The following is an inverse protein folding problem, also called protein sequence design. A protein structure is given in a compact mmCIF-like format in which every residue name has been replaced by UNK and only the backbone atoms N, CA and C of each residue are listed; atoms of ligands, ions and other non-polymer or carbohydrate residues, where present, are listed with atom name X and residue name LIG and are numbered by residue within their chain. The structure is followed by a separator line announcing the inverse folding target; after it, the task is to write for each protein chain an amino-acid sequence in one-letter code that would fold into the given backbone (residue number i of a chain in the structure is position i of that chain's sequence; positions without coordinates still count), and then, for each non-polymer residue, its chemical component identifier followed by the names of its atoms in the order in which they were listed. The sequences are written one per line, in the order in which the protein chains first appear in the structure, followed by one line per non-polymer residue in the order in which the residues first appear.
data_IF_774517217503
#
_entry.id   IF_774517217503
#
_cell.length_a   1.000
_cell.length_b   1.000
_cell.length_c   1.000
_cell.angle_alpha   90.00
_cell.angle_beta   90.00
_cell.angle_gamma   90.00
#
_symmetry.space_group_name_H-M   'P 1'
#
loop_
_entity.id
_entity.type
_entity.pdbx_description
1 polymer ?
#
# COMPACT_ATOMS: atom_id res chain seq x y z
N UNK A 1 31.56 -22.33 -17.88
CA UNK A 1 32.84 -21.74 -18.12
C UNK A 1 33.19 -21.05 -16.90
N UNK A 2 34.10 -22.03 -15.94
CA UNK A 2 35.04 -21.58 -14.72
C UNK A 2 35.63 -20.95 -15.01
N UNK A 3 35.52 -19.20 -14.37
CA UNK A 3 36.51 -18.10 -14.56
C UNK A 3 37.80 -18.13 -13.59
N UNK A 4 38.37 -18.89 -14.21
CA UNK A 4 39.27 -19.37 -12.96
C UNK A 4 40.30 -18.02 -12.35
N UNK A 5 40.17 -18.52 -10.91
CA UNK A 5 40.02 -17.52 -10.08
C UNK A 5 41.68 -17.18 -10.38
N UNK A 6 42.72 -17.93 -10.73
CA UNK A 6 44.23 -17.82 -11.20
C UNK A 6 44.33 -16.58 -11.91
N UNK A 7 43.38 -16.56 -12.52
CA UNK A 7 43.30 -15.00 -14.11
C UNK A 7 42.92 -13.95 -13.16
N UNK A 8 42.66 -13.92 -12.20
CA UNK A 8 42.14 -12.86 -11.47
C UNK A 8 43.21 -12.08 -10.12
N UNK A 9 44.04 -13.23 -9.61
CA UNK A 9 44.90 -13.01 -8.82
C UNK A 9 45.80 -12.36 -10.04
N UNK A 10 46.32 -13.11 -10.93
CA UNK A 10 47.48 -12.30 -12.17
C UNK A 10 47.00 -11.08 -12.22
N UNK A 11 46.00 -10.59 -12.61
CA UNK A 11 45.50 -9.34 -12.67
C UNK A 11 45.34 -8.35 -11.84
N UNK A 12 45.56 -8.83 -10.35
CA UNK A 12 45.91 -8.44 -8.88
C UNK A 12 47.20 -7.64 -8.76
N UNK A 13 47.47 -9.05 -9.01
CA UNK A 13 49.04 -8.79 -9.27
C UNK A 13 49.96 -7.74 -9.68
N UNK A 14 49.09 -8.17 -11.49
CA UNK A 14 49.82 -7.01 -12.11
C UNK A 14 49.66 -5.40 -12.20
N UNK A 15 48.30 -5.33 -11.57
CA UNK A 15 47.90 -3.99 -11.26
C UNK A 15 48.66 -3.36 -9.75
N UNK A 16 49.00 -4.36 -8.92
CA UNK A 16 49.60 -4.10 -7.95
C UNK A 16 51.04 -3.50 -7.93
N UNK A 17 51.66 -4.33 -8.96
CA UNK A 17 52.78 -4.10 -9.61
C UNK A 17 53.25 -2.47 -10.01
N UNK A 18 52.40 -2.49 -11.01
CA UNK A 18 52.01 -1.06 -11.68
C UNK A 18 52.28 -0.01 -10.63
N UNK A 19 51.12 -0.16 -9.48
CA UNK A 19 50.94 0.67 -8.43
C UNK A 19 52.30 1.15 -7.50
N UNK A 20 53.08 0.34 -7.30
CA UNK A 20 54.19 0.08 -6.80
C UNK A 20 55.56 1.03 -7.45
N UNK A 21 55.44 1.38 -8.80
CA UNK A 21 56.30 2.53 -9.38
C UNK A 21 55.74 4.07 -9.09
N UNK A 22 54.29 4.05 -8.43
CA UNK A 22 53.72 5.47 -8.50
C UNK A 22 54.89 5.78 -7.12
N UNK A 23 54.95 7.27 -7.17
CA UNK A 23 54.74 8.17 -6.29
C UNK A 23 54.23 8.70 -5.12
N UNK A 24 54.37 8.74 -4.27
CA UNK A 24 53.60 8.95 -2.77
C UNK A 24 52.20 9.90 -3.35
N UNK A 25 52.19 11.23 -4.07
CA UNK A 25 51.26 11.45 -4.60
C UNK A 25 50.52 11.16 -4.97
N UNK A 26 50.78 10.64 -6.39
CA UNK A 26 49.98 10.17 -7.11
C UNK A 26 49.01 8.76 -6.39
N UNK A 27 49.96 7.81 -5.41
CA UNK A 27 49.05 7.12 -4.58
C UNK A 27 47.75 7.73 -3.70
N UNK A 28 48.35 9.09 -3.33
CA UNK A 28 47.23 9.71 -2.66
C UNK A 28 46.15 9.83 -3.38
N UNK A 29 46.58 10.45 -4.46
CA UNK A 29 45.33 10.81 -5.53
C UNK A 29 44.06 9.87 -5.71
N UNK A 30 44.77 8.49 -5.99
CA UNK A 30 43.94 7.09 -5.88
C UNK A 30 43.22 7.30 -5.18
N UNK A 31 43.73 6.67 -3.81
CA UNK A 31 42.73 6.71 -2.61
C UNK A 31 41.86 7.68 -2.48
N UNK A 32 42.33 8.94 -2.86
CA UNK A 32 40.66 10.06 -2.61
C UNK A 32 40.13 9.74 -3.49
N UNK A 33 40.18 9.08 -4.98
CA UNK A 33 39.40 8.93 -5.89
C UNK A 33 38.68 7.64 -5.26
N UNK A 34 38.91 6.63 -4.75
CA UNK A 34 38.29 5.19 -4.11
C UNK A 34 37.28 5.80 -3.21
N UNK A 35 37.78 6.79 -2.19
CA UNK A 35 36.86 7.04 -1.36
C UNK A 35 35.87 7.70 -1.84
N UNK A 36 35.91 8.96 -3.10
CA UNK A 36 34.85 9.53 -3.25
C UNK A 36 34.21 8.43 -4.13
N UNK A 37 34.58 7.55 -5.12
CA UNK A 37 33.88 6.40 -5.53
C UNK A 37 32.62 5.82 -4.90
N UNK A 38 33.11 5.32 -3.51
CA UNK A 38 32.56 4.52 -2.41
C UNK A 38 31.13 5.69 -1.90
N UNK A 39 32.19 6.76 -1.63
CA UNK A 39 31.13 7.99 -0.94
C UNK A 39 29.67 8.18 -2.16
N UNK A 40 30.00 8.00 -3.13
CA UNK A 40 28.98 8.18 -4.09
C UNK A 40 28.09 6.91 -4.38
N UNK A 41 28.65 6.03 -4.31
CA UNK A 41 28.13 4.49 -4.53
C UNK A 41 26.92 4.36 -3.34
N UNK A 42 27.53 4.95 -2.02
CA UNK A 42 26.76 4.76 -0.74
C UNK A 42 25.40 5.72 -1.33
N UNK A 43 25.70 6.90 -1.67
CA UNK A 43 24.65 7.83 -1.85
C UNK A 43 23.63 7.66 -2.65
N UNK A 44 23.96 6.80 -3.79
CA UNK A 44 23.29 6.11 -4.89
C UNK A 44 22.65 5.07 -4.05
N UNK A 45 23.15 4.35 -3.53
CA UNK A 45 22.21 2.91 -3.10
C UNK A 45 21.50 3.23 -2.11
N UNK A 46 21.74 4.49 -1.29
CA UNK A 46 20.54 4.95 0.00
C UNK A 46 19.48 5.34 -1.21
N UNK A 47 19.72 6.01 -2.29
CA UNK A 47 18.71 6.76 -3.27
C UNK A 47 18.21 5.90 -3.74
N UNK A 48 18.51 4.38 -4.13
CA UNK A 48 17.96 2.69 -4.78
C UNK A 48 17.04 2.87 -3.55
N UNK A 49 16.60 3.42 -2.24
CA UNK A 49 15.21 2.77 -1.65
C UNK A 49 14.14 3.76 -1.82
N UNK A 50 14.60 4.44 -2.52
CA UNK A 50 13.07 5.11 -3.50
C UNK A 50 12.93 4.93 -4.56
N UNK A 51 13.47 3.57 -5.34
CA UNK A 51 12.74 3.14 -6.28
C UNK A 51 12.52 2.10 -5.62
N UNK A 52 12.33 1.53 -4.40
CA UNK A 52 11.76 0.45 -3.97
C UNK A 52 10.43 0.53 -4.23
N UNK A 53 9.71 1.68 -4.73
CA UNK A 53 7.99 2.20 -4.63
C UNK A 53 7.95 1.33 -6.01
N UNK A 54 8.74 1.21 -7.29
CA UNK A 54 8.53 0.71 -8.36
C UNK A 54 9.07 -1.32 -8.43
N UNK A 55 9.55 -1.55 -7.72
CA UNK A 55 9.64 -3.31 -7.36
C UNK A 55 9.08 -3.61 -6.59
N UNK A 56 8.65 -2.46 -5.65
CA UNK A 56 7.24 -3.15 -5.08
C UNK A 56 5.96 -2.50 -6.01
N UNK A 57 5.80 -2.27 -6.46
CA UNK A 57 4.60 -2.05 -7.47
C UNK A 57 5.05 -2.94 -8.62
N UNK A 58 5.71 -3.94 -8.78
CA UNK A 58 5.97 -4.90 -9.72
C UNK A 58 5.87 -6.53 -8.76
N UNK A 59 6.39 -6.33 -7.07
CA UNK A 59 5.77 -7.60 -6.25
C UNK A 59 4.31 -7.36 -5.88
N UNK A 60 3.39 -5.85 -5.94
CA UNK A 60 1.94 -6.05 -5.93
C UNK A 60 1.52 -5.85 -7.38
N UNK A 61 2.50 -7.03 -8.41
CA UNK A 61 1.43 -7.49 -9.41
C UNK A 61 0.62 -8.48 -8.72
N UNK A 62 -0.42 -7.92 -8.09
CA UNK A 62 -1.80 -8.10 -7.99
C UNK A 62 -1.87 -8.66 -9.16
N UNK A 63 -2.00 -9.52 -9.60
CA UNK A 63 -2.02 -10.27 -11.05
C UNK A 63 -2.41 -9.41 -12.64
N UNK A 64 -1.84 -8.88 -13.12
CA UNK A 64 -2.67 -7.59 -13.91
C UNK A 64 -2.50 -8.49 -15.39
N UNK A 65 -1.61 -9.60 -14.94
CA UNK A 65 -1.48 -10.68 -16.52
C UNK A 65 -2.45 -11.56 -16.35
N UNK A 66 -3.51 -11.67 -15.14
CA UNK A 66 -4.43 -12.45 -15.17
C UNK A 66 -5.66 -11.44 -14.85
N UNK A 67 -5.85 -10.48 -15.00
CA UNK A 67 -7.26 -9.83 -15.29
C UNK A 67 -7.06 -8.97 -16.59
N UNK A 68 -6.31 -8.95 -17.37
CA UNK A 68 -6.45 -8.76 -18.79
C UNK A 68 -7.00 -9.28 -20.07
N UNK A 69 -6.17 -10.73 -19.41
CA UNK A 69 -6.77 -11.96 -20.28
C UNK A 69 -7.86 -12.57 -19.80
N UNK A 70 -8.86 -12.15 -19.19
CA UNK A 70 -10.05 -12.45 -18.46
C UNK A 70 -11.08 -11.50 -18.93
N UNK A 71 -10.97 -11.03 -20.53
CA UNK A 71 -12.16 -10.02 -20.87
C UNK A 71 -13.66 -10.73 -20.75
N UNK A 72 -13.68 -11.85 -20.20
CA UNK A 72 -14.97 -12.86 -20.54
C UNK A 72 -15.66 -13.69 -19.39
N UNK A 73 -15.05 -13.12 -17.82
CA UNK A 73 -15.90 -13.68 -16.40
C UNK A 73 -16.25 -12.19 -16.09
N UNK A 74 -17.67 -12.37 -15.85
CA UNK A 74 -18.31 -11.91 -15.08
C UNK A 74 -18.12 -11.01 -13.72
N UNK A 75 -17.47 -9.86 -13.48
CA UNK A 75 -16.86 -9.49 -12.82
C UNK A 75 -17.80 -8.29 -12.23
N UNK A 76 -18.70 -7.66 -13.90
CA UNK A 76 -19.98 -6.98 -13.86
C UNK A 76 -21.04 -7.22 -12.76
N UNK A 77 -21.14 -8.33 -12.31
CA UNK A 77 -22.12 -8.67 -11.88
C UNK A 77 -22.38 -8.76 -10.19
N UNK A 78 -20.17 -9.28 -9.66
CA UNK A 78 -20.26 -9.46 -7.86
C UNK A 78 -20.16 -8.15 -7.46
N UNK A 79 -19.97 -6.71 -7.87
CA UNK A 79 -19.39 -5.78 -7.08
C UNK A 79 -20.80 -4.99 -7.14
N UNK A 80 -21.73 -5.69 -6.08
CA UNK A 80 -23.08 -4.57 -5.66
C UNK A 80 -22.75 -3.79 -4.78
N UNK A 81 -22.01 -2.92 -5.06
CA UNK A 81 -21.52 -2.18 -3.75
C UNK A 81 -23.03 -1.31 -3.51
N UNK A 82 -23.36 -1.83 -2.27
CA UNK A 82 -24.65 -0.97 -1.46
C UNK A 82 -24.56 0.64 -1.22
N UNK A 83 -23.14 0.82 -1.65
CA UNK A 83 -22.27 2.22 -1.24
C UNK A 83 -22.92 3.16 -2.44
N UNK A 84 -24.41 3.90 -2.04
CA UNK A 84 -24.78 5.09 -3.35
C UNK A 84 -23.70 5.99 -3.90
N UNK A 85 -22.57 5.87 -3.43
CA UNK A 85 -21.31 6.73 -4.54
C UNK A 85 -20.52 5.83 -5.21
N UNK A 86 -20.80 5.10 -5.76
CA UNK A 86 -19.77 3.70 -6.02
C UNK A 86 -20.66 3.45 -7.54
N UNK A 87 -20.40 4.53 -8.51
CA UNK A 87 -21.35 3.66 -10.01
C UNK A 87 -20.97 3.62 -10.79
N UNK A 88 -19.11 3.16 -10.89
CA UNK A 88 -18.34 2.33 -11.49
C UNK A 88 -16.87 2.36 -11.11
N UNK A 89 -16.25 0.96 -11.05
CA UNK A 89 -14.93 0.58 -10.81
C UNK A 89 -14.49 0.24 -11.95
N UNK A 90 -13.19 1.09 -12.08
CA UNK A 90 -12.20 0.96 -13.42
C UNK A 90 -11.25 -0.16 -12.54
N UNK A 91 -11.07 -0.69 -13.50
CA UNK A 91 -10.06 -2.26 -12.83
C UNK A 91 -8.82 -1.66 -12.22
N UNK A 92 -8.47 -0.61 -12.30
CA UNK A 92 -6.95 -0.10 -12.02
C UNK A 92 -6.96 0.31 -10.30
N UNK A 93 -6.43 -0.04 -9.55
CA UNK A 93 -6.48 1.10 -8.15
C UNK A 93 -5.17 1.75 -7.87
N UNK A 94 -5.71 2.87 -8.38
CA UNK A 94 -4.57 4.19 -8.69
C UNK A 94 -4.62 5.12 -7.45
N UNK A 95 -5.27 4.44 -6.34
CA UNK A 95 -5.10 5.82 -4.97
C UNK A 95 -4.27 4.65 -3.91
N UNK A 96 -4.92 3.62 -4.30
CA UNK A 96 -4.43 2.69 -2.73
C UNK A 96 -3.00 2.55 -2.97
N UNK A 97 -2.51 2.58 -4.23
CA UNK A 97 -0.89 2.10 -4.52
C UNK A 97 0.28 2.88 -3.97
N UNK A 98 -0.86 4.38 -3.38
CA UNK A 98 0.19 5.43 -3.30
C UNK A 98 0.02 5.59 -1.35
N UNK A 99 -0.49 4.62 -0.98
CA UNK A 99 -0.46 4.59 0.48
C UNK A 99 0.29 2.89 0.71
N UNK A 100 1.84 2.87 1.65
CA UNK A 100 2.42 1.69 1.63
C UNK A 100 1.59 0.87 3.36
N UNK A 101 1.11 1.68 4.06
CA UNK A 101 0.80 1.48 4.76
C UNK A 101 -0.45 0.51 4.51
N UNK A 102 -1.69 1.03 3.69
CA UNK A 102 -2.74 -0.14 3.60
C UNK A 102 -2.11 -0.75 2.64
N UNK A 103 -1.05 -0.49 1.76
CA UNK A 103 -0.82 -1.87 0.86
C UNK A 103 -0.32 -2.65 1.85
N UNK A 104 0.31 -2.88 2.83
CA UNK A 104 0.74 -3.56 3.78
C UNK A 104 -0.35 -4.40 4.41
N UNK A 105 -1.54 -3.70 4.71
CA UNK A 105 -2.91 -4.20 5.29
C UNK A 105 -3.39 -5.12 4.56
N UNK A 106 -3.37 -5.05 3.02
CA UNK A 106 -4.41 -5.83 1.97
C UNK A 106 -3.60 -7.00 2.18
N UNK A 107 -2.08 -6.54 1.90
CA UNK A 107 -1.26 -8.41 1.49
C UNK A 107 -1.76 -8.92 2.92
N UNK A 108 -1.08 -8.80 4.10
CA UNK A 108 -1.17 -9.58 4.95
C UNK A 108 -2.89 -9.99 5.57
N UNK A 109 -3.80 -9.75 4.82
CA UNK A 109 -5.19 -10.32 4.47
C UNK A 109 -5.09 -11.22 3.22
N UNK A 110 -4.67 -11.02 2.46
CA UNK A 110 -4.47 -11.23 1.09
C UNK A 110 -5.39 -13.23 1.35
N UNK A 111 -4.87 -14.06 2.09
CA UNK A 111 -5.53 -15.18 2.03
C UNK A 111 -7.04 -14.85 2.28
N UNK A 112 -7.55 -14.19 2.72
CA UNK A 112 -8.94 -13.93 2.82
C UNK A 112 -9.73 -14.24 1.23
N UNK A 113 -8.98 -13.68 0.55
CA UNK A 113 -9.68 -13.54 -1.24
C UNK A 113 -9.89 -15.36 -1.74
N UNK A 114 -9.00 -15.97 -0.46
CA UNK A 114 -9.75 -18.08 -0.77
C UNK A 114 -11.04 -18.56 -0.46
N UNK A 115 -11.52 -17.48 0.72
CA UNK A 115 -12.33 -18.12 1.65
C UNK A 115 -13.77 -17.51 0.82
N UNK A 116 -13.59 -15.73 0.59
CA UNK A 116 -14.54 -14.66 0.16
C UNK A 116 -13.85 -13.84 -0.83
N UNK A 117 -13.89 -14.16 -2.02
CA UNK A 117 -13.24 -13.08 -2.89
C UNK A 117 -14.05 -11.86 -2.88
N UNK A 118 -15.33 -11.91 -3.04
CA UNK A 118 -16.31 -10.79 -3.11
C UNK A 118 -15.82 -9.36 -2.00
N UNK A 119 -15.89 -10.32 -0.39
CA UNK A 119 -15.68 -9.17 0.37
C UNK A 119 -14.34 -8.55 0.48
N UNK A 120 -13.47 -9.67 0.18
CA UNK A 120 -11.77 -9.25 -0.24
C UNK A 120 -11.85 -8.09 -1.02
N UNK A 121 -12.53 -8.46 -2.62
CA UNK A 121 -12.16 -7.18 -3.32
C UNK A 121 -12.83 -5.86 -2.85
N UNK A 122 -13.73 -6.11 -2.44
CA UNK A 122 -15.00 -4.98 -1.39
C UNK A 122 -14.23 -4.39 -0.43
N UNK A 123 -13.48 -4.69 0.21
CA UNK A 123 -12.31 -3.99 1.00
C UNK A 123 -11.84 -3.18 0.31
N UNK A 124 -10.98 -3.69 -0.42
CA UNK A 124 -9.78 -3.01 -1.48
C UNK A 124 -10.61 -2.06 -2.55
N UNK A 125 -11.29 -2.05 -2.87
CA UNK A 125 -12.57 -0.87 -3.64
C UNK A 125 -12.82 0.27 -2.64
N UNK A 126 -13.16 0.14 -1.56
CA UNK A 126 -13.23 0.76 -0.57
C UNK A 126 -12.06 1.47 0.54
N UNK A 127 -10.72 0.54 0.50
CA UNK A 127 -10.07 1.73 0.75
C UNK A 127 -9.30 2.40 -0.50
N UNK A 128 -9.38 1.88 -1.83
CA UNK A 128 -9.03 2.39 -2.72
C UNK A 128 -9.57 4.48 -3.10
N UNK A 129 -10.62 4.19 -2.65
CA UNK A 129 -11.87 5.05 -2.71
C UNK A 129 -11.41 6.16 -1.62
N UNK A 130 -11.79 5.74 -0.02
CA UNK A 130 -10.60 6.46 1.01
C UNK A 130 -9.56 7.03 0.52
N UNK A 131 -8.22 6.65 0.15
CA UNK A 131 -7.45 6.91 -0.79
C UNK A 131 -7.69 8.15 -1.32
N UNK A 132 -8.72 8.09 -2.62
CA UNK A 132 -8.98 9.35 -3.43
C UNK A 132 -9.37 10.22 -2.79
N UNK A 133 -10.53 10.24 -2.10
CA UNK A 133 -11.32 10.94 -1.22
C UNK A 133 -9.77 12.02 -0.27
N UNK A 134 -9.30 11.45 0.37
CA UNK A 134 -7.83 11.62 1.48
C UNK A 134 -7.51 12.55 0.41
N UNK A 135 -6.46 11.89 -0.73
CA UNK A 135 -5.35 12.76 -1.80
C UNK A 135 -6.21 14.03 -2.26
N UNK A 136 -7.50 13.82 -2.50
CA UNK A 136 -8.72 14.87 -3.07
C UNK A 136 -8.69 16.39 -2.23
N UNK A 137 -9.02 15.68 -0.92
CA UNK A 137 -9.18 16.75 -0.16
C UNK A 137 -7.63 17.62 0.48
N UNK A 138 -6.80 16.89 0.23
CA UNK A 138 -5.43 17.39 0.76
C UNK A 138 -4.84 18.60 -0.50
N UNK A 139 -5.46 18.09 -1.80
CA UNK A 139 -4.85 18.40 -3.36
C UNK A 139 -5.47 19.87 -2.95
N UNK A 140 -6.64 20.24 -2.34
CA UNK A 140 -7.56 21.49 -2.57
C UNK A 140 -8.63 20.96 -4.05
N UNK A 141 -9.24 19.48 -4.42
CA UNK A 141 -10.02 19.36 -5.49
C UNK A 141 -11.57 18.94 -4.78
N UNK A 142 -11.49 18.71 -3.63
CA UNK A 142 -12.51 18.34 -2.70
C UNK A 142 -12.67 19.29 -1.68
N UNK A 143 -14.24 20.39 -1.32
CA UNK A 143 -14.58 20.71 -0.02
C UNK A 143 -14.48 19.48 1.11
N UNK A 144 -13.81 20.28 1.68
CA UNK A 144 -13.73 19.05 3.38
C UNK A 144 -14.71 19.11 4.01
N UNK A 145 -15.56 20.07 4.02
CA UNK A 145 -16.77 20.12 5.13
C UNK A 145 -18.07 19.10 4.16
N UNK A 146 -17.96 18.76 2.93
CA UNK A 146 -18.83 17.87 2.26
C UNK A 146 -18.13 16.44 2.25
N UNK A 147 -16.88 16.51 2.20
CA UNK A 147 -16.37 14.84 1.74
C UNK A 147 -15.75 14.11 3.20
N UNK A 148 -15.50 15.05 4.33
CA UNK A 148 -15.03 14.31 5.39
C UNK A 148 -16.01 13.65 6.36
N UNK A 149 -17.47 13.85 5.34
CA UNK A 149 -18.53 12.82 6.33
C UNK A 149 -18.60 11.68 5.60
N UNK A 150 -18.26 11.89 4.29
CA UNK A 150 -18.39 10.58 3.42
C UNK A 150 -16.77 9.75 3.77
N UNK A 151 -15.40 11.06 3.83
CA UNK A 151 -13.98 9.99 4.17
C UNK A 151 -14.79 9.04 5.53
N UNK A 152 -15.33 9.53 6.54
CA UNK A 152 -15.45 8.62 7.75
C UNK A 152 -16.87 7.66 7.37
N UNK A 153 -17.87 7.82 6.88
CA UNK A 153 -18.62 6.86 5.93
C UNK A 153 -18.20 5.76 5.57
N UNK A 154 -17.30 6.02 4.64
CA UNK A 154 -16.52 4.85 3.94
C UNK A 154 -15.19 4.00 4.80
N UNK A 155 -14.71 4.54 5.81
CA UNK A 155 -14.06 4.46 6.67
C UNK A 155 -14.70 3.64 7.84
N UNK A 156 -15.83 3.59 8.28
CA UNK A 156 -16.75 2.56 8.90
C UNK A 156 -17.33 1.54 8.40
N UNK A 157 -17.32 1.88 6.77
CA UNK A 157 -17.35 0.49 5.82
C UNK A 157 -16.20 -0.29 5.70
N UNK A 158 -15.23 -0.07 5.81
CA UNK A 158 -14.29 -0.48 5.79
C UNK A 158 -13.90 -1.25 7.30
N UNK A 159 -14.15 -0.53 8.06
CA UNK A 159 -13.79 -1.59 9.85
C UNK A 159 -15.40 -2.55 9.56
N UNK A 160 -16.58 -2.42 9.37
CA UNK A 160 -17.48 -3.58 9.02
C UNK A 160 -16.77 -4.60 7.99
N UNK A 161 -16.28 -4.41 6.99
CA UNK A 161 -15.76 -5.27 6.39
C UNK A 161 -14.23 -6.24 6.89
N UNK A 162 -13.68 -5.57 7.67
CA UNK A 162 -12.69 -6.03 8.80
C UNK A 162 -13.04 -7.18 10.07
N UNK A 163 -14.41 -6.46 10.18
CA UNK A 163 -14.95 -7.09 11.70
C UNK A 163 -16.03 -8.42 10.75
N UNK A 164 -16.19 -8.44 9.79
CA UNK A 164 -17.07 -9.99 9.14
C UNK A 164 -15.56 -10.80 8.49
N UNK A 165 -14.85 -10.62 8.38
CA UNK A 165 -14.49 -11.64 8.04
C UNK A 165 -13.80 -12.46 9.10
N UNK A 166 -13.99 -12.31 10.68
CA UNK A 166 -14.28 -13.66 11.18
C UNK A 166 -15.46 -14.65 11.04
N UNK A 167 -16.44 -14.50 10.42
CA UNK A 167 -17.40 -15.22 10.06
C UNK A 167 -16.81 -15.88 8.75
N UNK A 168 -16.11 -15.67 8.04
CA UNK A 168 -15.93 -16.12 6.24
C UNK A 168 -14.24 -17.42 6.92
N UNK A 169 -13.65 -16.68 7.42
CA UNK A 169 -12.04 -17.72 7.70
C UNK A 169 -12.49 -18.52 8.73
N UNK A 170 -12.21 -20.31 8.60
CA UNK A 170 -12.16 -20.80 9.28
C UNK A 170 -11.22 -21.15 10.70
N UNK A 171 -11.36 -21.60 11.96
CA UNK A 171 -10.52 -20.74 13.48
C UNK A 171 -9.27 -21.34 12.80
N UNK A 172 -9.23 -22.57 12.01
CA UNK A 172 -8.01 -23.98 11.80
C UNK A 172 -8.13 -23.99 10.15
N UNK A 173 -6.59 -23.75 9.85
CA UNK A 173 -6.34 -23.96 8.24
C UNK A 173 -5.56 -24.71 8.44
N UNK A 174 -6.27 -26.14 8.11
CA UNK A 174 -5.90 -27.68 8.65
C UNK A 174 -4.33 -27.89 7.65
N UNK A 175 -4.16 -26.86 6.82
CA UNK A 175 -3.06 -27.45 5.84
C UNK A 175 -1.84 -25.91 5.61
N UNK A 176 -2.19 -25.21 6.24
CA UNK A 176 -1.14 -23.97 6.44
C UNK A 176 -0.49 -24.01 7.99
N UNK A 177 0.42 -24.74 8.12
CA UNK A 177 1.42 -24.75 9.10
C UNK A 177 1.88 -23.18 9.43
N UNK A 178 2.20 -22.49 10.90
CA UNK A 178 2.46 -21.70 11.34
C UNK A 178 1.89 -20.27 11.42
N UNK A 179 0.46 -20.40 10.99
CA UNK A 179 -0.27 -18.89 10.41
C UNK A 179 -1.75 -19.36 11.05
N UNK A 180 -2.09 -17.84 12.08
CA UNK A 180 -3.61 -17.91 12.81
C UNK A 180 -4.48 -16.92 11.94
N UNK A 181 -5.00 -17.28 11.57
CA UNK A 181 -6.02 -15.88 10.57
C UNK A 181 -6.93 -15.38 11.27
N UNK A 182 -7.48 -15.24 12.41
CA UNK A 182 -7.47 -14.32 12.96
C UNK A 182 -7.23 -13.87 13.77
N UNK A 183 -5.78 -13.93 14.57
CA UNK A 183 -4.46 -13.21 14.74
C UNK A 183 -3.78 -12.14 13.97
N UNK A 184 -4.02 -12.54 12.29
CA UNK A 184 -3.35 -11.41 11.23
C UNK A 184 -4.65 -10.88 11.20
N UNK A 185 -5.81 -11.23 11.14
CA UNK A 185 -7.05 -10.40 10.57
C UNK A 185 -6.92 -9.05 11.61
N UNK A 186 -6.66 -9.42 13.28
CA UNK A 186 -6.92 -8.78 14.16
C UNK A 186 -6.02 -7.58 14.12
N UNK A 187 -4.92 -8.30 13.92
CA UNK A 187 -3.63 -6.81 13.56
C UNK A 187 -3.67 -6.30 12.53
N UNK A 188 -4.01 -6.32 11.44
CA UNK A 188 -4.36 -5.52 10.09
C UNK A 188 -5.40 -4.78 10.45
N UNK A 189 -6.54 -5.12 11.17
CA UNK A 189 -7.87 -4.38 11.93
C UNK A 189 -7.00 -3.22 12.52
N UNK A 190 -6.52 -3.49 13.42
CA UNK A 190 -5.63 -2.57 14.53
C UNK A 190 -4.74 -1.48 13.66
N UNK A 191 -3.85 -2.09 12.85
CA UNK A 191 -3.06 -1.44 11.32
C UNK A 191 -3.77 -0.51 11.21
N UNK A 192 -5.18 -1.30 10.72
CA UNK A 192 -5.75 -0.01 9.29
C UNK A 192 -6.37 1.21 10.89
N UNK A 193 -6.87 0.72 12.22
CA UNK A 193 -7.76 1.56 12.77
C UNK A 193 -6.47 2.81 12.90
N UNK A 194 -5.37 2.49 13.15
CA UNK A 194 -4.55 3.15 13.75
C UNK A 194 -4.25 4.52 12.34
N UNK A 195 -3.77 3.51 11.17
CA UNK A 195 -3.42 4.53 10.34
C UNK A 195 -4.84 5.44 9.94
N UNK A 196 -5.98 5.28 9.59
CA UNK A 196 -7.28 5.70 9.31
C UNK A 196 -7.62 6.88 10.61
N UNK A 197 -7.00 6.30 11.63
CA UNK A 197 -7.65 8.16 12.66
C UNK A 197 -6.19 9.03 12.46
N UNK A 198 -5.03 8.22 12.17
CA UNK A 198 -3.97 9.94 11.12
C UNK A 198 -4.28 10.04 10.23
N UNK A 199 -5.07 9.65 9.07
CA UNK A 199 -5.29 10.21 8.22
C UNK A 199 -6.51 11.51 8.69
N UNK A 200 -7.32 11.12 9.47
CA UNK A 200 -8.33 12.11 9.69
C UNK A 200 -7.78 13.30 10.50
N UNK A 201 -6.87 13.04 11.85
CA UNK A 201 -6.02 14.04 12.11
C UNK A 201 -5.70 15.14 11.14
N UNK A 202 -5.33 14.43 10.23
CA UNK A 202 -4.43 14.93 9.11
C UNK A 202 -5.28 15.38 8.32
N UNK A 203 -6.67 15.90 8.10
CA UNK A 203 -7.73 16.28 7.62
C UNK A 203 -7.74 17.12 8.13
N UNK A 204 -8.34 16.79 9.84
CA UNK A 204 -8.91 18.30 10.51
C UNK A 204 -7.87 19.18 10.98
N UNK A 205 -6.66 19.31 11.36
CA UNK A 205 -5.55 19.55 11.08
C UNK A 205 -5.44 20.84 9.43
N UNK A 206 -5.45 19.93 8.45
CA UNK A 206 -5.71 21.13 7.40
C UNK A 206 -6.82 21.40 7.45
N UNK A 207 -7.84 21.49 7.61
CA UNK A 207 -8.61 22.39 8.14
C UNK A 207 -8.94 23.06 8.44
N UNK A 208 -8.40 23.11 9.71
CA UNK A 208 -8.10 24.10 10.87
C UNK A 208 -7.08 25.54 9.54
N UNK A 209 -5.99 24.74 10.11
CA UNK A 209 -4.92 25.47 9.31
C UNK A 209 -4.74 26.49 7.88
N UNK A 210 -5.13 25.44 7.17
CA UNK A 210 -5.24 25.66 5.55
C UNK A 210 -6.75 26.47 4.85
N UNK A 211 -7.85 25.97 5.57
CA UNK A 211 -9.12 26.54 5.50
C UNK A 211 -9.89 27.16 6.55
N UNK A 212 -9.56 27.44 7.62
CA UNK A 212 -9.98 28.08 8.50
C UNK A 212 -10.98 27.68 9.08
N UNK A 213 -11.21 26.39 8.89
CA UNK A 213 -13.08 25.91 9.25
C UNK A 213 -12.61 25.49 10.54
N UNK A 214 -13.14 25.64 11.23
CA UNK A 214 -12.97 25.62 12.76
C UNK A 214 -14.19 24.50 13.07
N UNK A 215 -15.13 24.17 12.52
CA UNK A 215 -16.50 23.13 12.61
C UNK A 215 -16.54 22.97 11.37
N UNK A 216 -16.23 21.35 11.11
CA UNK A 216 -16.30 20.20 10.16
C UNK A 216 -18.27 20.25 10.66
N UNK A 217 -19.17 20.32 9.34
CA UNK A 217 -20.61 19.97 9.88
C UNK A 217 -20.78 18.46 9.89
N UNK A 218 -20.68 17.77 10.70
CA UNK A 218 -20.66 15.88 10.95
C UNK A 218 -21.82 16.04 10.91
N UNK A 219 -23.19 17.29 10.88
CA UNK A 219 -24.51 16.27 10.62
C UNK A 219 -25.39 16.48 9.14
N UNK A 220 -24.34 16.23 7.66
CA UNK A 220 -24.78 15.76 6.74
C UNK A 220 -26.14 14.90 6.70
N UNK A 221 -27.43 14.91 6.75
CA UNK A 221 -28.30 13.99 7.17
C UNK A 221 -28.19 12.09 6.68
N UNK A 222 -27.51 11.53 7.48
CA UNK A 222 -27.36 10.51 6.84
C UNK A 222 -29.03 9.90 6.09
N UNK A 223 -28.96 9.67 4.66
CA UNK A 223 -29.79 8.72 4.11
C UNK A 223 -30.28 8.07 4.70
N UNK A 224 -31.49 7.74 5.24
CA UNK A 224 -32.15 6.80 6.22
C UNK A 224 -32.14 5.54 5.55
N UNK A 225 -31.22 4.55 6.18
CA UNK A 225 -31.26 2.74 5.53
C UNK A 225 -32.38 2.42 5.86
N UNK A 226 -33.35 1.51 5.03
CA UNK A 226 -34.44 1.38 5.63
C UNK A 226 -34.22 -0.28 4.97
N UNK A 227 -33.24 -0.26 5.36
CA UNK A 227 -32.22 -2.00 5.67
C UNK A 227 -31.99 -2.49 6.75
N UNK A 228 -31.80 -1.44 7.26
CA UNK A 228 -31.83 -1.50 9.34
C UNK A 228 -33.23 -2.26 9.76
N UNK A 229 -34.37 -2.16 9.19
CA UNK A 229 -35.61 -2.31 9.44
C UNK A 229 -35.65 -3.98 9.83
N UNK A 230 -34.78 -4.83 9.11
CA UNK A 230 -34.98 -5.90 8.99
C UNK A 230 -34.39 -6.87 9.77
N UNK A 231 -34.91 -7.22 11.29
CA UNK A 231 -34.57 -7.97 12.42
C UNK A 231 -34.46 -8.97 11.85
N UNK A 232 -33.57 -9.70 12.27
CA UNK A 232 -33.36 -11.61 11.65
C UNK A 232 -34.67 -11.91 12.50
N UNK A 233 -35.24 -13.01 11.58
CA UNK A 233 -35.97 -14.15 12.38
C UNK A 233 -35.67 -14.79 13.03
#
# INVERSE_FOLDING_TARGET
MEINIYYYIFILALIFYLISYLDTSKLLSIIIIIVIALLLYYYYSTKKISKTSEDIVESIKLPLDTFENNKNDKIDNVIQSESYYINKYNNKFKFLIQSTELISIVKNIKFIKKFDRSKYNNLIVNMDNLMKIYIYILADRYMINEYLPIFEDINNTILEIFYSFIFVVPDKIKHMYGFDPYVEIEKSTKDYIEYSKKMKMILEKYSIKEKNIHHINTHILKPYEKNKEHYLP
#
